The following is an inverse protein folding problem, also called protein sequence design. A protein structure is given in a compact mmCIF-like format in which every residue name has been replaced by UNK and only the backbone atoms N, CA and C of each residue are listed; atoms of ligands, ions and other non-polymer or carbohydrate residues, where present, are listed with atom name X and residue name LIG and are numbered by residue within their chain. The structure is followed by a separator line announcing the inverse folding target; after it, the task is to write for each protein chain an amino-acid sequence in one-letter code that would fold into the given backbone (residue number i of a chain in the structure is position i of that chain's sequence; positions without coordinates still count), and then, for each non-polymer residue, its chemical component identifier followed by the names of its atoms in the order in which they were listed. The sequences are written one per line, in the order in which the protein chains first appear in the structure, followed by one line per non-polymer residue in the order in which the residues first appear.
data_IF_520170436320
#
_entry.id   IF_520170436320
#
_cell.length_a   1.000
_cell.length_b   1.000
_cell.length_c   1.000
_cell.angle_alpha   90.00
_cell.angle_beta   90.00
_cell.angle_gamma   90.00
#
_symmetry.space_group_name_H-M   'P 1'
#
loop_
_entity.id
_entity.type
_entity.pdbx_description
1 polymer ?
#
# COMPACT_ATOMS: atom_id res chain seq x y z
N UNK A 1 -44.57 -54.88 -51.44
CA UNK A 1 -45.82 -53.85 -51.13
C UNK A 1 -45.78 -52.94 -50.46
N UNK A 2 -46.09 -51.77 -51.02
CA UNK A 2 -47.55 -51.46 -51.26
C UNK A 2 -47.56 -50.07 -50.26
N UNK A 3 -47.38 -48.68 -50.01
CA UNK A 3 -48.66 -47.81 -50.47
C UNK A 3 -48.50 -46.48 -49.75
N UNK A 4 -48.52 -45.59 -49.77
CA UNK A 4 -49.22 -44.71 -50.05
C UNK A 4 -49.54 -43.78 -49.24
N UNK A 5 -50.04 -42.65 -48.65
CA UNK A 5 -49.77 -41.11 -49.46
C UNK A 5 -49.61 -40.15 -48.49
N UNK A 6 -49.41 -39.24 -48.98
CA UNK A 6 -49.35 -37.63 -49.59
C UNK A 6 -51.29 -37.14 -48.78
N UNK A 7 -50.85 -35.84 -48.57
CA UNK A 7 -50.97 -34.26 -48.75
C UNK A 7 -52.32 -33.89 -47.21
N UNK A 8 -51.83 -32.68 -47.20
CA UNK A 8 -51.65 -31.64 -47.38
C UNK A 8 -51.23 -30.51 -45.98
N UNK A 9 -50.73 -29.89 -46.08
CA UNK A 9 -50.95 -28.41 -46.40
C UNK A 9 -52.32 -27.08 -45.97
N UNK A 10 -51.69 -26.13 -45.51
CA UNK A 10 -52.28 -24.68 -45.75
C UNK A 10 -52.96 -24.28 -43.96
N UNK A 11 -52.25 -23.13 -43.92
CA UNK A 11 -52.84 -22.22 -43.23
C UNK A 11 -52.27 -21.56 -41.64
N UNK A 12 -50.70 -21.30 -41.42
CA UNK A 12 -51.02 -19.29 -41.55
C UNK A 12 -52.31 -18.95 -40.17
N UNK A 13 -51.00 -18.62 -39.23
CA UNK A 13 -51.08 -17.23 -38.83
C UNK A 13 -50.33 -17.00 -37.62
N UNK A 14 -49.30 -15.73 -37.18
CA UNK A 14 -48.08 -15.70 -36.59
C UNK A 14 -48.36 -15.64 -34.98
N UNK A 15 -48.03 -15.16 -33.80
CA UNK A 15 -47.39 -14.76 -32.68
C UNK A 15 -47.49 -15.21 -31.58
N UNK A 16 -47.09 -15.93 -31.11
CA UNK A 16 -46.56 -16.07 -29.49
C UNK A 16 -44.92 -16.55 -29.33
N UNK A 17 -44.05 -15.59 -29.03
CA UNK A 17 -43.02 -16.38 -28.59
C UNK A 17 -42.98 -16.65 -27.18
N UNK A 18 -43.31 -18.01 -26.92
CA UNK A 18 -42.82 -18.41 -25.35
C UNK A 18 -41.68 -18.23 -24.84
N UNK A 19 -41.35 -17.59 -24.31
CA UNK A 19 -40.04 -17.31 -23.51
C UNK A 19 -39.94 -18.38 -22.60
N UNK A 20 -39.55 -19.47 -22.81
CA UNK A 20 -38.82 -20.24 -22.34
C UNK A 20 -38.13 -19.27 -21.04
N UNK A 21 -38.25 -19.78 -20.09
CA UNK A 21 -37.26 -19.13 -19.04
C UNK A 21 -35.99 -19.96 -18.36
N UNK A 22 -35.16 -20.52 -19.29
CA UNK A 22 -33.84 -21.39 -18.53
C UNK A 22 -33.73 -20.89 -17.65
N UNK A 23 -33.82 -20.80 -16.32
CA UNK A 23 -32.92 -20.26 -15.61
C UNK A 23 -31.52 -21.45 -15.63
N UNK A 24 -31.09 -20.50 -15.79
CA UNK A 24 -29.15 -20.54 -15.60
C UNK A 24 -29.28 -20.41 -13.70
N UNK A 25 -28.89 -21.75 -13.27
CA UNK A 25 -28.39 -21.66 -11.80
C UNK A 25 -27.05 -21.89 -11.97
N UNK A 26 -26.57 -20.77 -12.11
CA UNK A 26 -25.45 -19.69 -11.40
C UNK A 26 -25.04 -19.22 -10.15
N UNK A 27 -25.25 -19.60 -9.27
CA UNK A 27 -25.23 -19.61 -7.88
C UNK A 27 -23.86 -18.60 -7.60
N UNK A 28 -23.78 -17.05 -8.15
CA UNK A 28 -22.43 -16.55 -7.29
C UNK A 28 -23.48 -16.17 -5.77
N UNK A 29 -22.86 -17.57 -4.45
CA UNK A 29 -22.68 -17.24 -3.29
C UNK A 29 -22.22 -15.69 -3.16
N UNK A 30 -22.71 -14.96 -3.73
CA UNK A 30 -22.37 -13.63 -2.61
C UNK A 30 -22.50 -13.61 -0.82
N UNK A 31 -21.65 -13.78 -0.59
CA UNK A 31 -21.18 -13.86 1.28
C UNK A 31 -22.21 -13.25 1.92
N UNK A 32 -23.07 -13.29 2.58
CA UNK A 32 -24.16 -12.30 3.40
C UNK A 32 -23.43 -11.56 4.31
N UNK A 33 -22.03 -12.01 4.75
CA UNK A 33 -21.22 -10.96 5.48
C UNK A 33 -20.55 -9.50 4.03
N UNK A 34 -20.34 -9.89 2.97
CA UNK A 34 -20.21 -8.76 2.03
C UNK A 34 -21.76 -8.06 2.10
N UNK A 35 -23.18 -8.32 1.96
CA UNK A 35 -23.91 -7.33 2.02
C UNK A 35 -24.52 -6.45 3.33
N UNK A 36 -23.00 -6.75 4.38
CA UNK A 36 -23.63 -6.02 5.50
C UNK A 36 -22.36 -5.24 5.95
N UNK A 37 -21.17 -4.86 5.16
CA UNK A 37 -20.53 -4.14 5.53
C UNK A 37 -20.69 -2.76 4.88
N UNK A 38 -20.88 -1.74 5.70
CA UNK A 38 -21.46 -0.22 4.47
C UNK A 38 -20.35 -0.14 3.71
N UNK A 39 -20.67 0.25 2.68
CA UNK A 39 -19.52 0.31 1.57
C UNK A 39 -19.06 1.43 1.73
N UNK A 40 -19.38 2.63 2.38
CA UNK A 40 -18.32 3.34 3.16
C UNK A 40 -17.27 3.19 3.98
N UNK A 41 -17.15 1.96 4.35
CA UNK A 41 -16.05 1.47 5.71
C UNK A 41 -14.95 0.94 5.00
N UNK A 42 -14.90 0.24 3.76
CA UNK A 42 -14.43 -0.56 2.82
C UNK A 42 -13.10 -0.32 2.59
N UNK A 43 -13.06 1.44 2.20
CA UNK A 43 -11.79 1.71 2.03
C UNK A 43 -10.77 2.33 3.49
N UNK A 44 -11.51 2.57 4.33
CA UNK A 44 -11.00 2.86 5.76
C UNK A 44 -10.38 1.64 5.97
N UNK A 45 -11.18 0.18 5.79
CA UNK A 45 -10.58 -1.18 5.94
C UNK A 45 -9.10 -1.35 5.12
N UNK A 46 -9.51 -0.89 4.26
CA UNK A 46 -8.19 -1.15 3.51
C UNK A 46 -7.01 -0.09 3.79
N UNK A 47 -7.27 0.78 4.17
CA UNK A 47 -5.87 2.01 4.67
C UNK A 47 -5.47 1.40 6.01
N UNK A 48 -6.32 0.81 6.99
CA UNK A 48 -5.96 0.62 8.21
C UNK A 48 -5.15 -0.80 7.85
N UNK A 49 -4.78 -1.87 6.70
CA UNK A 49 -4.33 -2.84 6.60
C UNK A 49 -3.12 -2.13 5.83
N UNK A 50 -3.10 -1.05 5.09
CA UNK A 50 -2.15 -1.12 4.13
C UNK A 50 -0.69 -0.46 5.37
N UNK A 51 -1.82 0.27 5.95
CA UNK A 51 -0.44 1.19 7.28
C UNK A 51 -0.22 0.00 8.57
N UNK A 52 -0.91 -0.70 8.91
CA UNK A 52 -0.60 -2.45 9.29
C UNK A 52 0.36 -2.66 9.08
N UNK A 53 0.45 -3.29 7.11
CA UNK A 53 1.83 -4.06 6.79
C UNK A 53 3.15 -2.69 6.58
N UNK A 54 2.39 -1.32 6.66
CA UNK A 54 4.04 -0.82 6.33
C UNK A 54 4.65 -0.93 7.55
N UNK A 55 4.03 -0.19 8.66
CA UNK A 55 4.25 -0.51 9.76
C UNK A 55 5.47 -1.94 10.07
N UNK A 56 4.62 -3.00 9.82
CA UNK A 56 5.64 -4.73 9.98
C UNK A 56 6.61 -4.65 9.35
N UNK A 57 6.53 -4.25 7.70
CA UNK A 57 7.54 -4.30 7.03
C UNK A 57 8.76 -2.84 7.85
N UNK A 58 8.55 -1.49 8.16
CA UNK A 58 9.75 -1.04 8.34
C UNK A 58 9.90 -1.07 10.31
N UNK A 59 9.39 -2.47 10.71
CA UNK A 59 10.12 -2.70 11.67
C UNK A 59 11.00 -4.42 11.53
N UNK A 60 10.92 -4.97 10.42
CA UNK A 60 11.82 -6.02 9.82
C UNK A 60 12.73 -5.17 9.28
N UNK A 61 12.59 -4.38 8.49
CA UNK A 61 13.70 -3.89 8.33
C UNK A 61 14.65 -3.07 9.60
N UNK A 62 14.21 -2.52 10.77
CA UNK A 62 14.90 -2.42 11.94
C UNK A 62 15.58 -3.25 12.03
N UNK A 63 14.72 -4.66 12.34
CA UNK A 63 15.64 -5.52 12.76
C UNK A 63 16.48 -6.55 12.00
N UNK A 64 16.32 -6.11 10.70
CA UNK A 64 17.64 -6.24 9.78
C UNK A 64 18.83 -5.63 9.89
N UNK A 65 18.52 -4.20 10.08
CA UNK A 65 19.62 -3.36 10.88
C UNK A 65 20.46 -3.71 11.81
N UNK A 66 19.42 -3.82 12.74
CA UNK A 66 20.50 -4.48 14.18
C UNK A 66 21.29 -5.27 14.50
N UNK A 67 20.43 -6.34 13.24
CA UNK A 67 21.22 -7.90 13.38
C UNK A 67 21.50 -8.36 11.92
N UNK A 68 22.23 -7.83 11.62
CA UNK A 68 22.74 -8.84 10.11
C UNK A 68 23.23 -9.46 9.46
N UNK A 69 21.94 -10.66 10.49
CA UNK A 69 22.12 -11.86 9.59
C UNK A 69 21.05 -12.82 9.11
N UNK A 70 21.37 -13.98 8.41
CA UNK A 70 20.21 -14.14 7.66
C UNK A 70 19.79 -13.23 6.38
N UNK A 71 19.83 -12.22 6.59
CA UNK A 71 19.76 -11.43 5.57
C UNK A 71 19.21 -11.82 3.98
N UNK A 72 19.38 -12.92 3.40
CA UNK A 72 17.80 -13.28 2.45
C UNK A 72 16.91 -13.51 2.97
N UNK A 73 16.82 -14.36 4.07
CA UNK A 73 15.10 -14.60 5.17
C UNK A 73 14.45 -13.20 5.52
N UNK A 74 15.25 -12.83 5.67
CA UNK A 74 14.85 -11.12 5.99
C UNK A 74 14.19 -10.32 5.44
N UNK A 75 15.05 -10.03 4.25
CA UNK A 75 14.83 -9.42 3.21
C UNK A 75 13.16 -9.59 2.70
N UNK A 76 13.67 -11.25 2.72
CA UNK A 76 11.95 -11.93 1.30
C UNK A 76 11.00 -11.79 2.35
N UNK A 77 10.72 -11.77 3.99
CA UNK A 77 9.63 -11.70 4.77
C UNK A 77 9.49 -10.17 4.57
N UNK A 78 10.22 -9.02 3.96
CA UNK A 78 10.08 -7.62 3.55
C UNK A 78 9.07 -7.38 2.24
N UNK A 79 9.97 -8.32 1.05
CA UNK A 79 9.30 -8.39 -0.17
C UNK A 79 7.65 -9.11 0.13
N UNK A 80 7.40 -9.90 0.70
CA UNK A 80 6.84 -10.65 0.82
C UNK A 80 5.69 -9.19 1.63
N UNK A 81 5.86 -8.81 2.38
CA UNK A 81 4.66 -7.33 3.24
C UNK A 81 4.63 -6.80 2.08
N UNK A 82 5.64 -5.70 1.10
CA UNK A 82 5.47 -5.14 0.52
C UNK A 82 4.95 -5.46 -1.01
N UNK A 83 4.76 -7.23 -1.20
CA UNK A 83 3.41 -7.65 -2.22
C UNK A 83 2.00 -7.51 -1.50
N UNK A 84 2.30 -7.33 -0.30
CA UNK A 84 0.49 -7.57 0.53
C UNK A 84 0.31 -6.18 0.20
N UNK A 85 0.95 -5.09 0.61
CA UNK A 85 0.92 -3.66 0.26
C UNK A 85 0.30 -3.80 -0.85
N UNK A 86 1.12 -3.97 -2.04
CA UNK A 86 0.66 -3.98 -3.59
C UNK A 86 -0.82 -4.92 -4.19
N UNK A 87 -1.04 -5.55 -3.58
CA UNK A 87 -2.31 -5.98 -3.74
C UNK A 87 -3.39 -5.30 -3.30
N UNK A 88 -2.98 -4.79 -2.10
CA UNK A 88 -4.46 -3.59 -1.18
C UNK A 88 -4.31 -2.37 -2.08
N UNK A 89 -3.75 -1.99 -2.51
CA UNK A 89 -3.52 -0.78 -3.37
C UNK A 89 -3.90 -1.00 -4.54
N UNK A 90 -4.24 -2.27 -5.07
CA UNK A 90 -4.99 -2.74 -6.44
C UNK A 90 -6.39 -3.43 -5.83
N UNK A 91 -6.49 -4.13 -4.58
CA UNK A 91 -8.03 -3.65 -4.18
C UNK A 91 -8.66 -2.21 -4.19
N UNK A 92 -7.98 -1.40 -3.45
CA UNK A 92 -8.58 0.20 -3.35
C UNK A 92 -8.53 0.50 -5.11
N UNK A 93 -8.11 0.32 -5.90
CA UNK A 93 -8.44 0.99 -7.48
C UNK A 93 -9.54 -0.08 -7.53
N UNK A 94 -9.45 -1.07 -7.46
CA UNK A 94 -10.58 -1.82 -7.92
C UNK A 94 -11.97 -1.44 -7.41
N UNK A 95 -11.85 -0.97 -5.65
CA UNK A 95 -13.12 -0.35 -5.43
C UNK A 95 -13.32 0.84 -5.94
N UNK A 96 -12.49 1.94 -6.03
CA UNK A 96 -13.18 3.06 -7.03
C UNK A 96 -13.47 2.83 -8.18
N UNK A 97 -12.70 1.99 -9.27
CA UNK A 97 -14.08 1.56 -10.39
C UNK A 97 -14.79 1.22 -9.76
N UNK A 98 -15.53 0.55 -8.58
CA UNK A 98 -16.85 0.11 -8.53
C UNK A 98 -17.72 0.34 -7.78
N UNK A 99 -17.28 1.40 -7.29
CA UNK A 99 -17.97 2.38 -6.16
C UNK A 99 -18.40 3.95 -6.75
N UNK A 100 -19.57 4.57 -6.71
CA UNK A 100 -20.12 5.58 -7.06
C UNK A 100 -20.04 6.67 -6.37
N UNK A 101 -20.04 6.23 -5.03
CA UNK A 101 -20.33 7.31 -4.12
C UNK A 101 -19.15 6.54 -3.05
N UNK A 102 -18.12 7.80 -2.76
CA UNK A 102 -17.32 7.33 -1.90
C UNK A 102 -17.05 8.32 -0.38
N UNK A 103 -16.39 7.78 0.67
CA UNK A 103 -16.37 8.33 2.06
C UNK A 103 -15.64 9.49 1.92
N UNK A 104 -14.44 9.32 0.85
CA UNK A 104 -13.60 10.79 -0.02
C UNK A 104 -13.82 11.04 -0.73
N UNK A 105 -12.88 12.11 -1.16
CA UNK A 105 -12.82 12.22 -2.66
C UNK A 105 -11.82 11.29 -3.48
N UNK A 106 -12.46 10.58 -4.47
CA UNK A 106 -11.93 9.73 -5.19
C UNK A 106 -10.23 9.56 -5.18
N UNK A 107 -9.93 11.38 -5.95
CA UNK A 107 -8.56 12.07 -6.05
C UNK A 107 -7.68 11.52 -4.91
N UNK A 108 -8.39 11.97 -3.48
CA UNK A 108 -7.60 11.60 -2.22
C UNK A 108 -7.24 10.38 -1.56
N UNK A 109 -8.38 9.05 -2.06
CA UNK A 109 -8.10 7.77 -1.73
C UNK A 109 -7.41 7.16 -2.94
N UNK A 110 -7.09 8.01 -3.86
CA UNK A 110 -5.88 7.38 -4.85
C UNK A 110 -4.73 7.62 -4.49
N UNK A 111 -4.63 9.20 -4.04
CA UNK A 111 -3.34 9.42 -3.70
C UNK A 111 -2.84 9.12 -2.57
N UNK A 112 -3.54 9.03 -1.40
CA UNK A 112 -3.24 8.18 -0.15
C UNK A 112 -3.06 6.64 -0.10
N UNK A 113 -3.35 6.00 -1.50
CA UNK A 113 -3.01 4.30 -1.32
C UNK A 113 -1.79 5.15 -2.09
N UNK A 114 -1.35 5.57 -2.92
CA UNK A 114 -0.09 5.60 -3.94
C UNK A 114 0.81 5.75 -2.81
N UNK A 115 0.67 7.12 -2.33
CA UNK A 115 1.87 7.28 -0.94
C UNK A 115 2.20 6.11 -0.05
N UNK A 116 0.75 5.70 0.77
CA UNK A 116 1.37 4.74 1.15
C UNK A 116 2.67 3.42 0.41
N UNK A 117 2.12 3.08 -0.31
CA UNK A 117 2.57 2.05 -1.94
C UNK A 117 4.41 2.40 -1.80
N UNK A 118 4.12 3.68 -1.87
CA UNK A 118 5.69 3.92 -2.10
C UNK A 118 6.48 3.78 -1.14
N UNK A 119 6.01 4.04 0.30
CA UNK A 119 7.33 3.99 1.37
C UNK A 119 7.44 2.71 1.50
N UNK A 120 6.48 1.86 1.56
CA UNK A 120 6.69 0.42 1.62
C UNK A 120 7.53 -0.23 0.27
N UNK A 121 7.67 0.76 -0.85
CA UNK A 121 8.40 -0.02 -2.25
C UNK A 121 9.99 0.63 -1.89
N UNK A 122 9.95 1.60 -1.07
CA UNK A 122 11.26 2.17 -0.40
C UNK A 122 11.81 1.16 0.40
N UNK A 123 11.04 0.74 1.11
CA UNK A 123 11.75 0.08 2.74
C UNK A 123 12.28 -1.42 1.90
N UNK A 124 11.89 -2.06 0.97
CA UNK A 124 11.74 -3.10 0.01
C UNK A 124 13.55 -2.81 -0.56
N UNK A 125 12.99 -1.69 -1.43
CA UNK A 125 14.15 -1.25 -2.49
C UNK A 125 15.44 -0.87 -1.73
N UNK A 126 15.81 -0.55 -0.30
CA UNK A 126 16.30 -0.11 0.43
C UNK A 126 17.32 -1.98 1.01
N UNK A 127 16.18 -2.59 1.46
CA UNK A 127 17.15 -4.29 2.01
C UNK A 127 17.15 -5.28 0.46
N UNK A 128 16.97 -4.78 -0.56
CA UNK A 128 16.90 -5.64 -2.29
C UNK A 128 18.10 -5.00 -2.11
N UNK A 129 19.06 -3.47 -2.21
CA UNK A 129 20.21 -3.12 -2.20
C UNK A 129 20.90 -3.96 -1.35
N UNK A 130 21.03 -3.52 0.32
CA UNK A 130 22.15 -4.64 1.08
C UNK A 130 21.92 -5.63 0.78
N UNK A 131 21.14 -6.29 -0.15
CA UNK A 131 21.02 -7.66 -0.61
C UNK A 131 22.19 -7.69 -1.37
N UNK A 132 21.68 -7.68 -2.58
CA UNK A 132 22.33 -7.60 -4.17
C UNK A 132 23.79 -6.87 -4.23
N UNK A 133 23.81 -5.62 -2.97
CA UNK A 133 25.37 -4.83 -3.42
C UNK A 133 26.25 -5.97 -2.73
N UNK A 134 25.89 -7.08 -1.66
CA UNK A 134 27.01 -7.53 -0.87
C UNK A 134 27.15 -6.79 0.28
N UNK A 135 26.90 -5.90 0.59
CA UNK A 135 27.36 -5.63 1.98
C UNK A 135 27.54 -6.22 3.26
N UNK A 136 28.73 -6.27 3.84
CA UNK A 136 29.12 -6.92 4.51
C UNK A 136 28.29 -7.02 6.24
N UNK A 137 27.77 -5.40 6.46
CA UNK A 137 27.47 -4.54 7.47
C UNK A 137 26.73 -3.81 7.72
N UNK A 138 25.47 -3.62 8.44
CA UNK A 138 24.77 -2.34 8.48
C UNK A 138 26.02 -1.37 9.18
N UNK A 139 25.77 0.11 9.35
CA UNK A 139 26.47 0.82 10.18
C UNK A 139 25.16 1.90 11.19
N UNK A 140 25.67 2.74 11.88
CA UNK A 140 25.06 3.27 12.60
C UNK A 140 24.00 4.69 12.04
N UNK A 141 24.04 4.89 10.70
CA UNK A 141 23.43 5.36 9.70
C UNK A 141 22.09 5.02 9.34
N UNK A 142 22.57 3.71 8.58
CA UNK A 142 21.91 2.64 8.22
C UNK A 142 20.81 2.28 9.68
N UNK A 143 20.99 2.07 11.05
CA UNK A 143 20.29 1.81 11.84
C UNK A 143 19.20 3.22 12.47
N UNK A 144 19.85 3.89 12.25
CA UNK A 144 19.38 4.92 12.77
C UNK A 144 17.92 5.75 11.88
N UNK A 145 18.35 5.83 10.12
CA UNK A 145 17.03 5.49 9.34
C UNK A 145 16.29 4.80 9.35
N UNK A 146 16.40 3.54 9.25
CA UNK A 146 15.99 2.46 9.60
C UNK A 146 14.68 2.74 11.17
N UNK A 147 15.21 3.32 12.00
CA UNK A 147 13.83 3.15 13.12
C UNK A 147 13.38 4.84 13.17
N UNK A 148 14.06 5.86 12.37
CA UNK A 148 13.31 7.40 11.82
C UNK A 148 12.06 6.75 10.93
N UNK A 149 12.23 5.75 10.11
CA UNK A 149 11.13 5.55 9.13
C UNK A 149 9.99 4.39 9.93
N UNK A 150 10.46 3.36 11.26
CA UNK A 150 9.57 2.79 11.85
C UNK A 150 8.73 3.81 12.76
N UNK A 151 9.51 5.10 12.96
CA UNK A 151 8.40 5.96 13.89
C UNK A 151 7.48 6.42 13.04
N UNK A 152 7.93 7.14 11.95
CA UNK A 152 7.31 7.56 10.65
C UNK A 152 6.12 6.95 10.65
N UNK A 153 6.28 5.73 10.42
CA UNK A 153 5.45 4.63 10.04
C UNK A 153 4.32 4.39 11.49
N UNK A 154 4.39 5.05 12.79
CA UNK A 154 3.27 4.42 13.80
C UNK A 154 2.84 5.36 13.73
N UNK A 155 3.26 6.89 13.51
CA UNK A 155 2.16 7.96 13.17
C UNK A 155 1.39 8.14 12.19
N UNK A 156 1.64 7.52 11.22
CA UNK A 156 0.98 6.85 9.88
C UNK A 156 0.06 6.21 10.24
N UNK A 157 0.52 5.08 11.04
CA UNK A 157 -1.07 4.22 11.35
C UNK A 157 -2.23 4.97 12.91
N UNK A 158 -1.67 5.56 13.47
CA UNK A 158 -2.27 6.32 14.63
C UNK A 158 -3.56 7.24 13.22
N UNK A 159 -2.69 7.81 12.39
CA UNK A 159 -3.53 8.75 11.82
C UNK A 159 -4.65 8.23 10.99
N UNK A 160 -4.12 7.40 9.93
CA UNK A 160 -5.27 6.63 9.08
C UNK A 160 -6.16 6.03 9.85
N UNK A 161 -5.82 5.55 10.97
CA UNK A 161 -7.38 5.09 12.22
C UNK A 161 -7.94 6.06 12.80
N UNK A 162 -7.72 7.12 12.71
CA UNK A 162 -8.09 8.62 12.83
C UNK A 162 -9.26 9.03 11.83
N UNK A 163 -8.64 8.88 10.53
CA UNK A 163 -9.50 9.61 9.34
C UNK A 163 -11.29 8.82 9.08
N UNK A 164 -10.89 7.49 9.46
CA UNK A 164 -12.59 7.19 9.60
C UNK A 164 -13.53 7.88 10.39
N UNK A 165 -12.99 8.61 11.24
CA UNK A 165 -14.02 9.61 11.88
C UNK A 165 -13.77 10.96 12.68
N UNK A 166 -13.13 11.48 11.77
CA UNK A 166 -12.41 12.92 11.93
C UNK A 166 -13.54 13.86 13.07
N UNK A 167 -13.26 13.36 14.41
CA UNK A 167 -13.80 13.97 15.50
C UNK A 167 -13.11 15.46 15.65
N UNK A 168 -11.95 15.44 15.83
CA UNK A 168 -10.52 16.36 16.12
C UNK A 168 -9.35 16.33 15.11
N UNK A 169 -9.86 17.29 14.11
CA UNK A 169 -9.16 17.19 12.99
C UNK A 169 -7.04 17.62 13.65
N UNK A 170 -7.11 18.09 14.72
CA UNK A 170 -5.87 18.58 15.59
C UNK A 170 -5.21 17.05 15.23
N UNK A 171 -5.57 15.98 15.95
CA UNK A 171 -5.06 14.87 16.41
C UNK A 171 -4.13 13.99 15.19
N UNK A 172 -4.85 14.52 13.66
CA UNK A 172 -4.06 14.15 12.87
C UNK A 172 -3.13 14.95 12.60
N UNK A 173 -3.32 16.51 12.28
CA UNK A 173 -2.31 17.22 12.46
C UNK A 173 -1.12 17.44 13.27
N UNK A 174 -1.23 16.85 14.58
CA UNK A 174 -0.54 16.36 15.57
C UNK A 174 0.73 15.41 15.52
N UNK A 175 0.36 14.85 14.37
CA UNK A 175 1.08 12.91 13.73
C UNK A 175 1.62 13.93 12.51
N UNK A 176 1.21 14.38 11.95
CA UNK A 176 1.61 14.85 10.57
C UNK A 176 2.93 15.85 10.92
N UNK A 177 2.64 16.77 11.90
CA UNK A 177 3.83 17.39 12.16
C UNK A 177 5.00 16.61 12.96
N UNK A 178 4.63 15.58 13.63
CA UNK A 178 5.93 14.71 14.39
C UNK A 178 6.43 13.59 13.08
N UNK A 179 5.67 13.31 11.68
CA UNK A 179 6.37 13.21 10.76
C UNK A 179 7.23 13.50 9.93
N UNK A 180 6.99 15.17 9.54
CA UNK A 180 7.46 16.27 9.23
C UNK A 180 8.79 16.22 10.01
N UNK A 181 8.62 16.50 11.35
CA UNK A 181 9.80 16.43 12.36
C UNK A 181 11.20 15.08 12.08
N UNK A 182 10.56 13.68 12.21
CA UNK A 182 11.55 12.62 12.04
C UNK A 182 11.99 12.98 10.43
N UNK A 183 11.02 13.22 9.18
CA UNK A 183 11.67 13.16 7.90
C UNK A 183 13.19 14.60 8.05
N UNK A 184 13.17 15.76 8.59
CA UNK A 184 13.93 16.65 8.93
C UNK A 184 14.85 15.71 9.82
N UNK A 185 15.19 15.15 10.63
CA UNK A 185 16.22 14.21 11.60
C UNK A 185 16.39 12.95 10.52
N UNK A 186 15.75 12.62 9.32
CA UNK A 186 16.61 11.37 8.58
C UNK A 186 17.40 12.38 7.28
N UNK A 187 17.48 13.42 6.85
CA UNK A 187 17.79 14.47 6.52
C UNK A 187 19.11 14.90 6.51
N UNK A 188 18.95 15.37 8.54
CA UNK A 188 20.47 15.04 8.96
C UNK A 188 21.50 13.83 9.08
N UNK A 189 20.70 13.18 9.57
CA UNK A 189 21.63 11.36 9.61
C UNK A 189 22.08 11.29 8.02
N UNK A 190 21.28 11.60 7.20
CA UNK A 190 21.99 11.25 4.94
C UNK A 190 22.89 12.14 5.39
N UNK A 191 22.93 13.49 6.00
CA UNK A 191 23.91 14.20 5.43
C UNK A 191 25.29 14.52 6.45
N UNK A 192 25.40 13.22 7.80
CA UNK A 192 26.19 12.98 8.27
C UNK A 192 26.77 11.49 7.59
N UNK A 193 26.24 10.63 7.44
CA UNK A 193 26.11 9.50 6.76
C UNK A 193 27.10 9.72 5.45
N UNK A 194 26.70 10.86 4.43
CA UNK A 194 27.71 10.84 3.52
C UNK A 194 28.77 11.90 3.52
N UNK A 195 28.52 12.61 4.66
CA UNK A 195 30.30 12.78 5.30
C UNK A 195 30.77 12.21 5.48
N UNK A 196 30.55 10.98 6.62
CA UNK A 196 31.64 10.17 6.71
C UNK A 196 32.19 9.28 6.07
N UNK A 197 31.05 8.93 5.24
CA UNK A 197 31.53 7.72 3.88
C UNK A 197 32.17 8.33 2.76
N UNK A 198 32.61 9.72 2.56
CA UNK A 198 33.77 10.54 1.83
C UNK A 198 34.81 10.62 2.60
N UNK A 199 35.36 10.32 3.99
CA UNK A 199 36.41 9.94 4.71
C UNK A 199 36.95 8.66 3.86
N UNK A 200 36.66 7.97 3.05
CA UNK A 200 37.20 6.29 2.71
C UNK A 200 37.75 6.95 1.12
N UNK A 201 38.48 6.34 0.33
CA UNK A 201 39.01 6.39 -0.89
C UNK A 201 38.63 5.11 -1.84
N UNK A 202 37.51 3.99 -1.11
CA UNK A 202 37.30 3.11 -1.64
C UNK A 202 35.56 3.35 -2.71
N UNK A 203 35.71 3.96 -3.66
CA UNK A 203 34.72 4.26 -4.64
C UNK A 203 33.61 3.41 -5.05
N UNK A 204 33.78 1.85 -5.11
CA UNK A 204 32.91 1.34 -4.81
C UNK A 204 31.78 0.89 -3.36
N UNK A 205 32.43 1.32 -2.15
CA UNK A 205 31.78 1.60 -1.34
C UNK A 205 31.30 2.67 -1.20
N UNK A 206 31.42 4.01 -1.69
CA UNK A 206 30.84 4.77 -1.54
C UNK A 206 29.41 4.59 -2.51
N UNK A 207 29.52 4.42 -3.59
CA UNK A 207 28.28 4.19 -4.69
C UNK A 207 27.11 3.23 -3.83
N UNK A 208 27.82 2.09 -3.07
CA UNK A 208 27.02 1.47 -2.32
C UNK A 208 25.87 1.92 -1.93
N UNK A 209 26.70 2.14 -0.50
CA UNK A 209 26.26 2.93 0.58
C UNK A 209 25.70 4.44 0.66
N UNK A 210 26.14 5.07 -0.27
CA UNK A 210 25.17 6.24 -1.07
C UNK A 210 24.02 6.20 -1.35
N UNK A 211 23.71 4.79 -2.68
CA UNK A 211 22.89 4.87 -2.82
C UNK A 211 22.23 4.18 -2.08
N UNK A 212 22.31 3.51 -0.79
CA UNK A 212 21.65 2.98 -0.01
C UNK A 212 21.00 3.46 1.15
N UNK A 213 22.01 5.02 1.77
CA UNK A 213 21.46 5.77 3.03
C UNK A 213 20.59 6.69 1.91
N UNK A 214 20.30 7.11 0.75
CA UNK A 214 19.36 8.02 -0.03
C UNK A 214 18.07 7.38 -0.04
N UNK A 215 18.07 5.91 -0.71
CA UNK A 215 16.94 4.89 -0.66
C UNK A 215 16.41 4.86 0.81
N UNK A 216 16.76 4.62 2.28
CA UNK A 216 16.23 5.16 3.30
C UNK A 216 15.65 6.36 3.54
N UNK A 217 16.43 7.73 3.04
CA UNK A 217 15.92 8.69 2.86
C UNK A 217 14.71 9.04 2.44
N UNK A 218 14.53 8.72 1.24
CA UNK A 218 13.24 8.67 0.40
C UNK A 218 12.34 7.74 0.94
N UNK A 219 12.71 6.83 1.61
CA UNK A 219 11.63 6.28 2.53
C UNK A 219 10.89 7.41 3.88
N UNK A 220 11.73 8.00 4.36
CA UNK A 220 11.19 9.22 5.09
C UNK A 220 10.32 10.58 4.50
N UNK A 221 10.72 10.49 3.56
CA UNK A 221 10.24 11.43 2.58
C UNK A 221 8.94 11.45 2.11
N UNK A 222 8.74 10.16 1.59
CA UNK A 222 7.46 9.53 1.17
C UNK A 222 6.27 9.56 2.37
N UNK A 223 7.00 8.90 3.83
CA UNK A 223 6.04 9.56 4.93
C UNK A 223 5.75 10.39 4.87
N UNK A 224 6.49 12.09 4.93
CA UNK A 224 5.95 12.76 4.80
C UNK A 224 4.57 13.16 3.79
N UNK A 225 5.14 12.29 2.25
CA UNK A 225 3.87 12.38 1.67
C UNK A 225 2.72 11.89 1.90
N UNK A 226 2.55 11.06 2.51
CA UNK A 226 1.66 10.65 3.15
C UNK A 226 1.40 11.70 4.65
N UNK A 227 1.66 12.18 5.32
CA UNK A 227 1.56 13.00 6.24
C UNK A 227 1.06 14.07 5.76
N UNK A 228 1.62 14.93 4.33
CA UNK A 228 0.62 16.16 3.61
C UNK A 228 -0.77 16.04 2.86
N UNK A 229 -0.82 14.55 2.67
CA UNK A 229 -2.46 14.02 1.63
C UNK A 229 -3.17 14.06 3.09
N UNK A 230 -2.68 13.33 4.47
CA UNK A 230 -3.60 12.97 5.64
C UNK A 230 -3.81 14.37 6.90
N UNK A 231 -2.78 15.10 6.14
CA UNK A 231 -3.18 16.82 6.50
C UNK A 231 -4.87 17.40 5.65
N UNK A 232 -4.23 17.37 4.67
CA UNK A 232 -5.29 17.83 3.54
C UNK A 232 -6.85 17.09 3.58
N UNK A 233 -7.06 15.74 3.83
CA UNK A 233 -7.66 15.10 3.64
C UNK A 233 -8.56 15.84 5.51
N UNK A 234 -7.57 15.79 6.35
CA UNK A 234 -7.85 16.09 7.82
C UNK A 234 -8.78 17.98 7.72
N UNK A 235 -7.89 18.58 6.65
CA UNK A 235 -8.62 20.22 6.65
C UNK A 235 -10.04 20.29 6.22
N UNK A 236 -9.89 18.94 5.07
CA UNK A 236 -11.07 19.32 3.98
C UNK A 236 -12.86 18.54 4.94
N UNK A 237 -12.49 17.33 5.44
CA UNK A 237 -13.64 16.67 5.80
C UNK A 237 -13.83 17.15 7.59
N UNK A 238 -13.22 18.58 8.25
CA UNK A 238 -13.82 18.73 9.64
C UNK A 238 -14.64 19.79 9.63
#
# INVERSE_FOLDING_TARGET
MSKKSISNADNLLPGQYEYTNTLIRGGYHMGIKELLIPKDTIFFDLFERQAGLLKEAAWQLVALTEDFTNVKEKRHTIEKLEHKGDQITHDIYEQLNRTFITPLDPEEISRLASALDEVLDYIDGATEKMYYYEIENTDVHMIELAKLIYMSTREIESAIKSIRSIKDPRYIEERCIEINRLENLADDVLAHAVTDLFKTTDAIKIIKLKDIYEHLEIATDNCEDVANTLSDIAIRHS
#
